data_IF_823669791029
#
_entry.id   IF_823669791029
#
_cell.length_a   1.000
_cell.length_b   1.000
_cell.length_c   1.000
_cell.angle_alpha   90.00
_cell.angle_beta   90.00
_cell.angle_gamma   90.00
#
_symmetry.space_group_name_H-M   'P 1'
#
loop_
_entity.id
_entity.type
_entity.pdbx_description
1 polymer ?
#
# COMPACT_ATOMS: atom_id res chain seq x y z
N UNK A 1 20.19 20.11 -11.43
CA UNK A 1 20.19 18.75 -10.47
C UNK A 1 18.56 18.13 -10.68
N UNK A 2 18.70 17.48 -11.67
CA UNK A 2 17.91 16.45 -12.25
C UNK A 2 17.28 15.87 -11.11
N UNK A 3 15.75 15.93 -10.52
CA UNK A 3 15.43 15.76 -9.25
C UNK A 3 15.53 13.91 -8.77
N UNK A 4 15.63 13.54 -7.87
CA UNK A 4 16.31 12.33 -7.41
C UNK A 4 14.69 11.23 -7.51
N UNK A 5 14.59 10.45 -8.57
CA UNK A 5 13.32 9.94 -8.97
C UNK A 5 13.06 9.29 -7.92
N UNK A 6 12.17 9.60 -7.30
CA UNK A 6 11.19 8.69 -6.04
C UNK A 6 11.43 7.10 -6.14
N UNK A 7 11.93 6.55 -5.50
CA UNK A 7 12.01 5.50 -5.65
C UNK A 7 10.55 4.83 -5.47
N UNK A 8 10.24 4.15 -6.41
CA UNK A 8 8.85 3.91 -5.86
C UNK A 8 8.70 2.61 -4.83
N UNK A 9 8.74 2.46 -3.90
CA UNK A 9 8.57 2.04 -2.29
C UNK A 9 7.35 0.78 -2.80
N UNK A 10 7.81 -0.49 -2.97
CA UNK A 10 6.57 -1.22 -3.36
C UNK A 10 5.99 -1.26 -1.87
N UNK A 11 4.79 -1.98 -1.88
CA UNK A 11 4.14 -1.87 -0.47
C UNK A 11 3.27 -2.97 -0.39
N UNK A 12 3.03 -4.02 0.82
CA UNK A 12 2.25 -5.22 1.17
C UNK A 12 0.77 -5.00 1.62
N UNK A 13 0.11 -5.50 1.06
CA UNK A 13 -1.36 -5.13 1.82
C UNK A 13 -1.79 -5.77 2.95
N UNK A 14 -1.27 -6.17 4.09
CA UNK A 14 -1.14 -7.07 5.38
C UNK A 14 -2.61 -7.40 5.58
N UNK A 15 -3.78 -6.67 5.11
CA UNK A 15 -5.01 -6.95 5.59
C UNK A 15 -5.70 -6.23 6.60
N UNK A 16 -6.76 -6.47 7.66
CA UNK A 16 -7.40 -5.50 8.52
C UNK A 16 -6.68 -6.07 9.97
N UNK A 17 -6.42 -7.86 9.73
CA UNK A 17 -6.11 -8.50 11.05
C UNK A 17 -4.53 -8.54 11.37
N UNK A 18 -4.21 -8.23 12.77
CA UNK A 18 -2.87 -7.87 12.91
C UNK A 18 -2.09 -9.29 12.81
N UNK A 19 -2.59 -10.69 13.06
CA UNK A 19 -1.62 -11.64 12.28
C UNK A 19 -1.25 -11.84 10.39
N UNK A 20 -2.32 -10.77 10.01
CA UNK A 20 -1.19 -9.87 8.63
C UNK A 20 -0.21 -9.52 8.38
N UNK A 21 0.01 -8.19 9.57
CA UNK A 21 1.07 -7.10 10.26
C UNK A 21 1.85 -7.78 11.08
N UNK A 22 1.86 -9.12 11.69
CA UNK A 22 2.49 -9.88 12.58
C UNK A 22 3.69 -10.42 11.76
N UNK A 23 2.75 -11.06 10.32
CA UNK A 23 3.76 -11.62 9.20
C UNK A 23 4.19 -10.85 8.58
N UNK A 24 3.62 -9.46 8.27
CA UNK A 24 4.67 -8.34 7.73
C UNK A 24 6.03 -8.43 8.01
N UNK A 25 5.91 -7.72 9.62
CA UNK A 25 6.95 -8.10 10.39
C UNK A 25 8.11 -8.89 10.38
N UNK A 26 7.68 -10.41 10.35
CA UNK A 26 8.19 -11.32 9.87
C UNK A 26 8.85 -11.07 8.87
N UNK A 27 8.34 -10.88 7.78
CA UNK A 27 9.01 -10.36 6.29
C UNK A 27 10.39 -9.47 6.21
N UNK A 28 9.98 -8.61 7.42
CA UNK A 28 11.05 -7.33 7.18
C UNK A 28 11.09 -6.64 5.84
N UNK A 29 9.78 -7.12 4.82
CA UNK A 29 9.83 -6.01 3.72
C UNK A 29 8.75 -6.43 2.76
N UNK A 30 8.13 -5.31 1.89
CA UNK A 30 8.99 -4.18 2.06
C UNK A 30 8.47 -3.31 2.76
N UNK A 31 9.06 -1.96 2.95
CA UNK A 31 8.78 -0.92 3.66
C UNK A 31 8.04 -0.22 4.30
N UNK A 32 6.57 -0.35 3.29
CA UNK A 32 5.19 0.09 3.87
C UNK A 32 4.59 -1.30 3.80
N UNK A 33 3.85 -1.43 4.71
CA UNK A 33 2.81 -2.10 5.20
C UNK A 33 1.59 -1.25 5.20
N UNK A 34 0.48 -1.81 4.42
CA UNK A 34 -0.54 -1.07 4.73
C UNK A 34 -1.97 -2.05 4.75
N UNK A 35 -2.52 -1.57 6.02
CA UNK A 35 -3.66 -2.38 6.46
C UNK A 35 -5.06 -1.67 5.64
N UNK A 36 -5.79 -2.49 4.96
CA UNK A 36 -6.98 -2.19 4.57
C UNK A 36 -7.86 -3.23 4.11
N UNK A 37 -8.94 -2.91 4.52
CA UNK A 37 -9.92 -3.46 5.15
C UNK A 37 -10.97 -4.33 3.88
N UNK A 38 -10.58 -4.62 2.81
CA UNK A 38 -10.23 -4.76 1.84
C UNK A 38 -11.37 -4.14 0.23
N UNK A 39 -11.28 -4.95 -0.71
CA UNK A 39 -11.79 -3.57 -1.78
C UNK A 39 -13.43 -4.67 -2.17
N UNK A 40 -14.29 -3.35 -2.57
CA UNK A 40 -15.53 -3.30 -2.72
C UNK A 40 -16.20 -4.32 -4.07
N UNK A 41 -15.09 -4.30 -5.08
CA UNK A 41 -15.72 -5.41 -6.11
C UNK A 41 -14.95 -6.62 -6.56
N UNK A 42 -14.68 -7.05 -5.20
CA UNK A 42 -14.30 -8.50 -5.57
C UNK A 42 -13.48 -8.30 -3.95
N UNK A 43 -13.38 -10.22 -3.35
CA UNK A 43 -12.78 -10.50 -2.34
C UNK A 43 -11.58 -11.00 -2.71
N UNK A 44 -10.87 -10.39 -2.48
CA UNK A 44 -8.91 -11.33 -2.61
C UNK A 44 -8.57 -12.65 -2.00
N UNK A 45 -7.92 -13.22 -1.92
CA UNK A 45 -7.49 -14.19 -1.75
C UNK A 45 -6.98 -14.43 0.20
N UNK A 46 -6.41 -13.29 0.56
CA UNK A 46 -6.16 -12.68 1.68
C UNK A 46 -7.88 -12.45 2.71
N UNK A 47 -8.77 -11.89 1.70
CA UNK A 47 -10.07 -11.45 2.46
C UNK A 47 -10.61 -12.55 2.32
N UNK A 48 -10.55 -13.52 1.84
CA UNK A 48 -11.54 -14.93 1.89
C UNK A 48 -11.40 -16.57 3.03
N UNK A 49 -11.88 -17.08 3.38
CA UNK A 49 -12.05 -18.22 4.26
C UNK A 49 -10.98 -18.06 5.00
N UNK A 50 -10.65 -19.01 5.13
CA UNK A 50 -9.43 -19.06 6.22
C UNK A 50 -8.34 -18.31 6.61
N UNK A 51 -7.58 -17.86 5.63
CA UNK A 51 -6.97 -16.22 5.34
C UNK A 51 -7.47 -15.12 5.66
N UNK A 52 -9.20 -15.16 6.04
CA UNK A 52 -9.84 -13.84 6.59
C UNK A 52 -9.90 -14.01 8.18
N UNK A 53 -9.71 -15.29 8.40
CA UNK A 53 -10.31 -15.87 9.99
C UNK A 53 -9.13 -15.46 10.49
N UNK A 54 -9.05 -14.40 11.77
CA UNK A 54 -8.31 -13.87 12.43
C UNK A 54 -7.45 -14.85 13.64
N UNK A 55 -8.05 -16.16 13.90
CA UNK A 55 -7.49 -17.23 14.32
C UNK A 55 -6.86 -18.65 13.72
N UNK A 56 -6.86 -18.18 12.36
CA UNK A 56 -6.10 -19.58 11.51
C UNK A 56 -4.91 -18.81 11.10
N UNK A 57 -4.26 -19.78 11.30
CA UNK A 57 -2.17 -19.75 11.15
C UNK A 57 -2.60 -19.18 9.52
N UNK A 58 -3.40 -19.61 9.00
CA UNK A 58 -3.30 -18.95 7.36
C UNK A 58 -3.43 -17.54 6.98
N UNK A 59 -2.29 -17.06 6.34
CA UNK A 59 -1.75 -15.76 5.99
C UNK A 59 -1.73 -16.14 4.25
N UNK A 60 -2.08 -15.15 3.89
CA UNK A 60 -1.53 -14.21 2.43
C UNK A 60 -1.40 -12.70 2.58
N UNK A 61 -0.68 -12.50 1.70
CA UNK A 61 0.06 -11.35 1.42
C UNK A 61 -0.58 -10.82 0.08
N UNK A 62 -0.51 -9.55 -0.28
CA UNK A 62 -1.04 -8.74 -1.72
C UNK A 62 0.34 -7.97 -1.42
N UNK A 63 1.16 -8.04 -2.30
CA UNK A 63 2.49 -6.90 -2.92
C UNK A 63 1.73 -6.30 -4.34
N UNK A 64 1.95 -4.79 -4.08
CA UNK A 64 2.08 -4.02 -4.92
C UNK A 64 3.22 -3.46 -5.31
N UNK A 65 3.97 -4.03 -6.19
CA UNK A 65 5.45 -4.00 -6.56
C UNK A 65 5.81 -2.43 -7.42
N UNK A 66 4.48 -1.58 -7.59
CA UNK A 66 4.93 -0.40 -8.42
C UNK A 66 3.97 -0.08 -9.87
N UNK A 67 5.16 0.54 -10.72
CA UNK A 67 4.07 1.07 -11.86
C UNK A 67 4.54 0.07 -12.79
N UNK A 68 3.60 -0.43 -13.75
CA UNK A 68 4.05 -1.61 -14.83
C UNK A 68 4.92 -1.38 -15.88
N UNK A 69 5.63 -0.31 -16.04
CA UNK A 69 6.88 -0.32 -16.60
C UNK A 69 7.56 0.46 -16.36
N UNK A 70 7.98 0.13 -14.49
CA UNK A 70 9.05 0.69 -13.94
C UNK A 70 9.97 -0.55 -13.37
N UNK A 71 11.65 0.16 -13.67
CA UNK A 71 12.65 -1.32 -14.35
C UNK A 71 12.93 -1.96 -12.92
N UNK A 72 12.50 -1.13 -11.55
CA UNK A 72 12.60 -1.88 -10.32
C UNK A 72 11.65 -2.59 -9.57
N UNK A 73 10.60 -2.59 -10.54
CA UNK A 73 9.20 -3.39 -10.33
C UNK A 73 9.25 -5.16 -9.53
N UNK A 74 10.30 -5.50 -10.94
CA UNK A 74 10.67 -7.28 -11.20
C UNK A 74 11.75 -7.28 -9.61
N UNK A 75 12.42 -6.02 -9.17
CA UNK A 75 13.25 -6.33 -8.26
C UNK A 75 12.32 -6.59 -6.41
N UNK A 76 11.50 -5.16 -6.45
CA UNK A 76 10.59 -5.50 -5.74
C UNK A 76 9.88 -6.80 -5.34
N UNK A 77 9.10 -7.02 -6.55
CA UNK A 77 8.40 -7.98 -6.52
C UNK A 77 9.50 -9.75 -6.03
N UNK A 78 10.65 -9.85 -6.77
CA UNK A 78 11.38 -11.01 -6.30
C UNK A 78 11.76 -10.70 -4.53
N UNK A 79 12.47 -9.79 -4.17
CA UNK A 79 12.54 -9.42 -3.10
C UNK A 79 11.78 -9.92 -1.87
N UNK A 80 10.27 -9.45 -2.14
CA UNK A 80 8.99 -9.56 -1.84
C UNK A 80 8.49 -11.46 -1.27
N UNK A 81 9.08 -11.80 -2.50
CA UNK A 81 8.69 -13.26 -2.40
C UNK A 81 9.88 -14.08 -2.15
N UNK A 82 11.07 -13.73 -1.76
CA UNK A 82 11.99 -14.24 -1.30
C UNK A 82 11.74 -13.85 -0.12
N UNK A 83 11.73 -12.51 1.12
CA UNK A 83 11.10 -12.48 1.79
C UNK A 83 10.28 -13.32 3.02
N UNK A 84 8.74 -13.56 1.92
CA UNK A 84 7.60 -14.30 2.12
C UNK A 84 8.08 -15.83 2.53
N UNK A 85 8.73 -16.81 1.34
CA UNK A 85 9.44 -17.55 1.66
C UNK A 85 9.93 -17.93 2.89
N UNK A 86 11.47 -17.13 3.18
CA UNK A 86 12.10 -17.37 4.21
C UNK A 86 11.05 -16.89 5.66
N UNK A 87 9.91 -15.89 5.30
CA UNK A 87 9.21 -15.72 6.73
C UNK A 87 8.38 -17.45 7.11
N UNK A 88 8.21 -17.76 5.97
CA UNK A 88 7.43 -19.06 6.14
C UNK A 88 8.32 -20.38 6.37
N UNK A 89 9.32 -20.05 6.46
CA UNK A 89 10.68 -21.24 6.98
C UNK A 89 10.20 -22.22 5.44
N UNK A 90 10.05 -21.93 4.13
CA UNK A 90 9.98 -22.91 3.16
C UNK A 90 11.24 -22.71 2.53
N UNK A 91 12.16 -21.81 2.48
CA UNK A 91 13.43 -21.85 2.49
C UNK A 91 14.69 -21.17 3.70
N UNK A 92 15.57 -22.01 3.98
CA UNK A 92 16.79 -21.16 4.56
C UNK A 92 17.25 -20.25 4.87
N UNK A 93 17.81 -19.68 3.48
CA UNK A 93 18.55 -18.84 3.57
C UNK A 93 18.08 -18.13 1.74
N UNK A 94 18.58 -16.89 1.36
CA UNK A 94 18.11 -16.25 0.23
C UNK A 94 19.29 -16.81 -0.66
N UNK A 95 19.27 -17.16 -1.86
CA UNK A 95 20.43 -17.01 -3.22
C UNK A 95 21.22 -15.84 -2.91
N UNK A 96 22.26 -16.13 -2.98
CA UNK A 96 23.66 -15.08 -3.03
C UNK A 96 23.20 -14.19 -4.67
N UNK A 97 22.54 -14.44 -5.62
CA UNK A 97 22.02 -13.63 -6.59
C UNK A 97 20.53 -12.82 -6.45
N UNK A 98 20.11 -13.45 -5.33
CA UNK A 98 18.90 -12.33 -4.86
C UNK A 98 19.38 -11.52 -3.51
N UNK A 99 19.84 -10.81 -3.64
CA UNK A 99 20.22 -9.85 -2.30
C UNK A 99 19.26 -9.44 -1.76
N UNK A 100 18.85 -9.32 -0.70
CA UNK A 100 17.86 -9.05 0.29
C UNK A 100 18.26 -7.86 0.74
N UNK A 101 17.56 -6.88 0.37
CA UNK A 101 18.04 -5.49 0.60
C UNK A 101 16.92 -5.38 1.99
N UNK A 102 17.46 -5.21 3.30
CA UNK A 102 16.86 -4.63 4.28
C UNK A 102 16.75 -3.55 4.27
N UNK A 103 15.02 -3.23 4.72
CA UNK A 103 14.18 -1.76 4.72
C UNK A 103 15.28 -1.13 5.34
N UNK A 104 15.23 0.10 4.86
CA UNK A 104 15.69 1.40 4.92
C UNK A 104 15.30 2.01 5.89
N UNK A 105 15.08 1.47 7.00
CA UNK A 105 14.78 1.51 8.63
C UNK A 105 13.64 0.76 8.99
N UNK A 106 12.96 1.07 9.96
CA UNK A 106 11.94 0.36 11.03
C UNK A 106 10.27 0.05 9.10
N UNK A 107 10.38 -1.26 9.18
CA UNK A 107 8.81 -0.67 8.51
C UNK A 107 7.82 -0.17 8.86
N UNK A 108 6.70 0.81 8.33
CA UNK A 108 6.07 1.49 8.49
C UNK A 108 4.57 1.38 8.07
N UNK A 109 3.68 1.35 9.05
CA UNK A 109 2.71 0.59 9.23
C UNK A 109 1.57 1.71 8.58
N UNK A 110 0.75 1.39 7.89
CA UNK A 110 -0.45 2.79 7.32
C UNK A 110 -1.61 1.77 7.32
N UNK A 111 -2.56 2.47 8.17
CA UNK A 111 -4.25 2.37 8.06
C UNK A 111 -4.92 2.67 7.72
N UNK A 112 -5.70 2.13 6.43
CA UNK A 112 -6.48 2.93 5.79
C UNK A 112 -7.92 3.02 6.38
N UNK A 113 -8.30 4.47 5.95
CA UNK A 113 -9.78 4.97 7.24
C UNK A 113 -11.09 4.88 5.97
N UNK A 114 -10.38 5.42 4.72
CA UNK A 114 -11.35 6.23 3.43
C UNK A 114 -10.91 5.45 2.16
N UNK A 115 -11.92 5.11 0.96
CA UNK A 115 -11.79 4.85 -0.30
C UNK A 115 -12.29 5.98 -1.02
N UNK A 116 -11.35 7.08 -1.67
CA UNK A 116 -12.13 8.38 -2.45
C UNK A 116 -12.42 7.28 -3.65
N UNK A 117 -13.93 6.95 -4.15
CA UNK A 117 -14.32 6.51 -5.26
C UNK A 117 -14.42 7.69 -6.09
N UNK A 118 -14.57 7.90 -7.42
CA UNK A 118 -14.65 8.93 -8.39
C UNK A 118 -16.03 8.81 -8.85
N UNK A 119 -16.83 9.68 -8.71
CA UNK A 119 -18.17 9.83 -9.35
C UNK A 119 -18.95 10.67 -10.58
N UNK A 120 -17.64 11.22 -10.98
CA UNK A 120 -18.04 12.07 -12.30
C UNK A 120 -16.75 12.46 -13.20
N UNK A 121 -16.42 12.29 -14.38
CA UNK A 121 -15.90 11.88 -15.66
C UNK A 121 -15.14 13.67 -15.16
N UNK A 122 -15.93 14.57 -14.19
CA UNK A 122 -14.63 15.96 -13.84
C UNK A 122 -13.79 15.78 -12.87
N UNK A 123 -13.58 14.48 -12.29
CA UNK A 123 -12.82 14.62 -11.37
C UNK A 123 -11.34 15.15 -11.48
N UNK A 124 -10.44 15.78 -10.68
CA UNK A 124 -9.18 15.98 -10.99
C UNK A 124 -8.39 15.90 -9.74
N UNK A 125 -7.13 15.92 -9.67
CA UNK A 125 -6.63 15.86 -8.33
C UNK A 125 -6.22 17.11 -7.99
N UNK A 126 -5.63 18.22 -7.25
CA UNK A 126 -5.61 19.60 -6.95
C UNK A 126 -4.23 19.55 -7.24
N UNK A 127 -3.17 18.94 -7.17
CA UNK A 127 -1.50 18.66 -7.30
C UNK A 127 -1.30 17.30 -8.03
N UNK A 128 -0.19 16.81 -8.36
CA UNK A 128 0.21 15.88 -8.45
C UNK A 128 1.14 15.53 -7.27
N UNK A 129 0.49 14.57 -6.56
CA UNK A 129 0.22 13.60 -5.29
C UNK A 129 1.07 11.87 -5.59
N UNK A 130 2.22 12.00 -4.67
CA UNK A 130 3.00 10.81 -4.46
C UNK A 130 2.39 9.63 -3.67
N UNK A 131 2.57 8.19 -3.39
CA UNK A 131 2.06 7.43 -3.08
C UNK A 131 2.85 7.51 -2.10
N UNK A 132 2.33 7.30 -0.31
CA UNK A 132 2.61 7.85 0.98
C UNK A 132 3.10 9.35 1.63
N UNK A 133 2.45 10.00 0.54
CA UNK A 133 3.02 11.54 1.03
C UNK A 133 1.61 11.81 2.13
N UNK A 134 2.21 12.49 2.77
CA UNK A 134 1.15 12.69 4.20
C UNK A 134 0.96 14.38 4.09
N UNK A 135 -0.45 14.94 3.81
CA UNK A 135 -0.91 16.16 3.75
C UNK A 135 -1.52 16.77 5.15
N UNK A 136 -0.63 17.80 6.14
CA UNK A 136 -0.33 17.97 7.40
C UNK A 136 -1.54 18.21 8.08
N UNK A 137 -2.67 18.98 7.04
CA UNK A 137 -4.19 19.41 7.47
C UNK A 137 -5.27 18.76 7.13
N UNK A 138 -5.72 18.56 8.49
CA UNK A 138 -7.41 18.05 7.75
C UNK A 138 -7.89 19.38 7.12
N UNK A 139 -8.95 18.70 6.19
CA UNK A 139 -10.00 19.22 5.62
C UNK A 139 -9.15 20.32 4.25
N UNK A 140 -7.75 19.88 3.80
CA UNK A 140 -7.05 20.30 2.76
C UNK A 140 -7.81 19.84 2.07
N UNK A 141 -8.25 20.46 0.31
CA UNK A 141 -8.56 20.13 -0.70
C UNK A 141 -7.64 19.51 -1.35
N UNK A 142 -7.54 18.03 -1.87
CA UNK A 142 -6.63 16.99 -2.61
C UNK A 142 -6.86 17.00 -4.02
N UNK A 143 -8.84 17.20 -4.53
CA UNK A 143 -9.33 16.83 -5.30
C UNK A 143 -10.62 17.31 -5.48
N UNK A 144 -10.99 17.49 -6.81
CA UNK A 144 -12.23 17.80 -7.20
C UNK A 144 -13.00 16.82 -8.22
N UNK A 145 -14.08 16.99 -7.46
CA UNK A 145 -15.35 15.85 -8.42
C UNK A 145 -16.70 16.24 -8.46
N UNK A 146 -16.40 16.88 -9.82
CA UNK A 146 -17.55 17.90 -10.57
C UNK A 146 -17.58 18.77 -9.64
N UNK A 147 -18.82 19.20 -8.67
CA UNK A 147 -19.19 20.29 -7.76
C UNK A 147 -18.64 19.79 -6.51
N UNK A 148 -18.00 18.91 -6.10
CA UNK A 148 -17.72 18.18 -4.88
C UNK A 148 -16.14 18.36 -4.49
N UNK A 149 -15.94 19.22 -3.50
CA UNK A 149 -14.40 19.24 -3.00
C UNK A 149 -13.78 17.83 -2.38
N UNK A 150 -13.02 17.16 -2.63
CA UNK A 150 -12.18 15.74 -1.72
C UNK A 150 -11.62 16.57 -0.94
N UNK A 151 -11.81 16.65 0.60
CA UNK A 151 -10.73 16.91 1.40
C UNK A 151 -10.43 15.68 2.47
N UNK A 152 -9.19 16.44 2.96
CA UNK A 152 -8.81 15.32 3.82
C UNK A 152 -9.50 15.52 5.24
N UNK A 153 -9.96 14.05 5.72
CA UNK A 153 -10.34 13.55 6.57
C UNK A 153 -9.94 13.85 8.25
N UNK A 154 -8.59 14.36 8.52
CA UNK A 154 -7.65 14.57 9.14
C UNK A 154 -6.14 15.07 9.10
N UNK A 155 -5.92 15.73 10.13
CA UNK A 155 -4.39 15.83 9.81
C UNK A 155 -3.40 15.11 9.66
N UNK A 156 -2.21 14.76 9.40
CA UNK A 156 -0.87 14.16 8.51
C UNK A 156 -1.75 12.85 8.02
N UNK A 157 -2.72 13.45 7.11
CA UNK A 157 -3.53 12.26 6.24
C UNK A 157 -2.38 11.47 4.92
N UNK A 158 -2.38 10.86 4.96
CA UNK A 158 -1.30 9.69 4.23
C UNK A 158 -2.26 9.58 2.68
N UNK A 159 -1.60 9.84 1.79
CA UNK A 159 -2.47 9.60 0.41
C UNK A 159 -2.01 8.33 -0.12
N UNK A 160 -2.49 7.05 -0.19
CA UNK A 160 -2.05 6.08 -1.05
C UNK A 160 -2.56 5.34 -2.30
N UNK A 161 -1.44 5.08 -3.12
CA UNK A 161 -2.13 5.03 -4.42
C UNK A 161 -3.12 5.74 -5.04
N UNK A 162 -2.54 6.86 -5.50
CA UNK A 162 -3.05 8.09 -5.86
C UNK A 162 -3.29 7.50 -7.60
N UNK A 163 -4.17 7.63 -8.37
CA UNK A 163 -4.44 7.33 -9.53
C UNK A 163 -3.95 8.17 -10.53
N UNK A 164 -2.76 7.48 -11.15
CA UNK A 164 -2.61 8.59 -12.12
C UNK A 164 -3.26 9.11 -13.26
N UNK A 165 -4.46 7.84 -13.88
CA UNK A 165 -5.57 8.50 -14.73
C UNK A 165 -6.74 8.19 -14.07
N UNK A 166 -7.78 8.72 -13.35
CA UNK A 166 -8.57 8.69 -12.87
C UNK A 166 -9.76 8.62 -13.65
N UNK A 167 -10.80 7.67 -13.49
CA UNK A 167 -11.72 6.69 -13.79
C UNK A 167 -12.54 6.63 -13.02
N UNK A 168 -13.80 7.09 -13.74
CA UNK A 168 -15.18 7.22 -13.21
C UNK A 168 -15.57 5.40 -12.25
N UNK A 169 -16.08 5.92 -11.11
CA UNK A 169 -16.59 4.17 -10.91
C UNK A 169 -15.33 3.15 -9.79
N UNK A 170 -13.89 4.19 -9.93
CA UNK A 170 -12.75 3.55 -9.74
C UNK A 170 -12.10 4.60 -8.69
N UNK A 171 -11.30 3.80 -7.41
CA UNK A 171 -10.85 4.48 -6.62
C UNK A 171 -9.72 5.58 -6.98
N UNK A 172 -10.06 6.29 -6.34
CA UNK A 172 -9.19 7.94 -7.09
C UNK A 172 -7.44 7.40 -5.92
N UNK A 173 -8.42 7.29 -4.59
CA UNK A 173 -7.04 7.38 -3.56
C UNK A 173 -7.09 6.79 -2.47
N UNK A 174 -6.49 6.25 -1.56
CA UNK A 174 -6.90 5.87 -0.21
C UNK A 174 -6.11 6.56 0.41
N UNK A 175 -6.91 7.04 1.87
CA UNK A 175 -6.49 7.86 2.90
C UNK A 175 -6.45 6.86 4.08
N UNK A 176 -5.14 7.34 4.60
CA UNK A 176 -4.64 6.89 6.04
C UNK A 176 -3.96 7.33 6.83
N UNK A 177 -3.71 6.84 7.99
CA UNK A 177 -2.51 7.38 8.93
C UNK A 177 -1.25 6.13 9.29
N UNK A 178 0.08 6.93 9.37
CA UNK A 178 0.97 6.11 9.91
C UNK A 178 0.41 5.66 11.44
N UNK A 179 0.60 4.84 11.52
CA UNK A 179 0.65 3.86 12.71
C UNK A 179 1.63 3.40 13.63
N UNK A 180 1.80 3.89 15.02
CA UNK A 180 3.01 3.42 15.61
C UNK A 180 2.50 2.23 16.01
N UNK A 181 3.88 1.26 16.10
CA UNK A 181 4.11 0.04 16.57
C UNK A 181 4.19 0.12 18.29
#
# INVERSE_FOLDING_TARGET
LRGARALVAGDVLSGAHEKGRNFARKMGYPTYVVADKGHRAGVRLRDFGEFNNPESAKCAMLVECGQHFDNDSPAVGLQTIMAFLLACGMVDEAPEDIPLQPCLGQQQFIEISHAVTIRSDRFAFSSEFQCFETIPKAATQIAQDGSHKVLTPYDDCVLVMPARQPVRGHTAVRLGRFVAE
#
